data_IF_864354031669
#
_entry.id   IF_864354031669
#
_cell.length_a   1.000
_cell.length_b   1.000
_cell.length_c   1.000
_cell.angle_alpha   90.00
_cell.angle_beta   90.00
_cell.angle_gamma   90.00
#
_symmetry.space_group_name_H-M   'P 1'
#
loop_
_entity.id
_entity.type
_entity.pdbx_description
1 polymer ?
#
# COMPACT_ATOMS: atom_id res chain seq x y z
N UNK A 1 20.72 14.56 11.07
CA UNK A 1 20.81 15.96 11.08
C UNK A 1 18.98 16.26 10.53
N UNK A 2 17.81 15.61 10.90
CA UNK A 2 16.82 15.50 9.85
C UNK A 2 16.19 17.28 9.41
N UNK A 3 16.58 17.06 8.09
CA UNK A 3 16.27 18.66 7.53
C UNK A 3 14.70 18.92 7.94
N UNK A 4 14.67 20.29 8.46
CA UNK A 4 12.98 20.22 8.30
C UNK A 4 12.19 20.27 6.99
N UNK A 5 12.66 20.55 6.09
CA UNK A 5 12.70 19.75 4.31
C UNK A 5 11.57 18.47 4.54
N UNK A 6 12.51 17.74 5.19
CA UNK A 6 11.94 16.25 5.59
C UNK A 6 10.81 16.09 6.18
N UNK A 7 10.83 16.59 7.21
CA UNK A 7 9.04 16.48 8.17
C UNK A 7 8.46 17.25 7.15
N UNK A 8 8.81 18.20 6.78
CA UNK A 8 7.45 18.90 5.97
C UNK A 8 7.03 18.34 4.51
N UNK A 9 8.23 17.40 4.14
CA UNK A 9 7.94 16.38 3.20
C UNK A 9 6.43 15.19 3.63
N UNK A 10 7.35 14.54 4.68
CA UNK A 10 6.53 13.85 5.70
C UNK A 10 5.18 13.84 5.79
N UNK A 11 5.29 15.25 6.30
CA UNK A 11 3.90 15.50 6.85
C UNK A 11 3.20 15.86 5.80
N UNK A 12 3.07 16.66 4.56
CA UNK A 12 2.49 16.51 3.42
C UNK A 12 1.26 15.28 2.65
N UNK A 13 2.38 14.25 2.98
CA UNK A 13 2.30 12.72 2.30
C UNK A 13 1.41 12.00 3.41
N UNK A 14 1.37 12.48 4.62
CA UNK A 14 0.08 12.13 5.34
C UNK A 14 -0.74 12.75 4.91
N UNK A 15 -0.72 14.10 5.06
CA UNK A 15 -2.21 14.85 4.92
C UNK A 15 -2.82 14.49 3.44
N UNK A 16 -2.09 14.32 2.56
CA UNK A 16 -2.97 13.85 1.27
C UNK A 16 -3.56 12.44 1.36
N UNK A 17 -3.78 11.92 2.31
CA UNK A 17 -3.60 10.41 2.59
C UNK A 17 -5.29 10.36 3.21
N UNK A 18 -5.80 11.71 3.95
CA UNK A 18 -6.61 11.56 4.96
C UNK A 18 -8.36 12.22 4.13
N UNK A 19 -7.74 13.05 2.74
CA UNK A 19 -8.73 13.71 1.65
C UNK A 19 -8.41 12.80 1.19
N UNK A 20 -8.09 11.81 0.62
CA UNK A 20 -8.90 10.37 -0.42
C UNK A 20 -9.92 9.36 -0.06
N UNK A 21 -10.62 10.48 -0.62
CA UNK A 21 -12.02 9.20 -1.55
C UNK A 21 -11.27 8.18 -1.93
N UNK A 22 -11.09 7.11 -1.30
CA UNK A 22 -10.58 5.98 -2.26
C UNK A 22 -10.47 6.34 -3.66
N UNK A 23 -9.15 6.63 -4.34
CA UNK A 23 -8.78 7.26 -5.46
C UNK A 23 -9.63 6.16 -6.60
N UNK A 24 -10.43 7.11 -7.33
CA UNK A 24 -11.48 6.37 -7.69
C UNK A 24 -11.43 5.60 -8.87
N UNK A 25 -11.33 4.46 -8.51
CA UNK A 25 -10.81 3.20 -10.07
C UNK A 25 -11.99 3.70 -10.41
N UNK A 26 -11.92 3.35 -12.04
CA UNK A 26 -13.26 3.01 -12.54
C UNK A 26 -13.98 2.03 -12.37
N UNK A 27 -13.79 1.44 -11.33
CA UNK A 27 -14.82 0.67 -10.62
C UNK A 27 -16.54 1.25 -10.30
N UNK A 28 -16.45 2.59 -9.92
CA UNK A 28 -17.63 3.00 -10.19
C UNK A 28 -18.80 3.01 -11.31
N UNK A 29 -18.65 2.92 -11.89
CA UNK A 29 -18.95 2.65 -13.22
C UNK A 29 -19.09 1.29 -13.91
N UNK A 30 -18.51 0.69 -13.40
CA UNK A 30 -19.24 -0.80 -13.51
C UNK A 30 -19.47 -1.77 -12.43
N UNK A 31 -19.18 -1.30 -11.41
CA UNK A 31 -20.29 -1.54 -10.15
C UNK A 31 -21.63 -1.05 -10.50
N UNK A 32 -21.85 0.20 -10.92
CA UNK A 32 -23.47 0.51 -11.06
C UNK A 32 -24.53 -0.11 -12.29
N UNK A 33 -23.21 -0.42 -13.24
CA UNK A 33 -24.00 -0.91 -14.49
C UNK A 33 -23.70 -2.63 -14.90
N UNK A 34 -23.10 -2.79 -13.86
CA UNK A 34 -22.55 -4.50 -14.09
C UNK A 34 -23.28 -5.45 -13.32
N UNK A 35 -23.13 -6.53 -13.75
CA UNK A 35 -24.21 -7.60 -12.97
C UNK A 35 -23.44 -7.92 -11.48
N UNK A 36 -24.26 -9.08 -10.92
CA UNK A 36 -23.82 -9.01 -9.70
C UNK A 36 -22.93 -9.67 -9.26
N UNK A 37 -21.87 -10.74 -10.55
CA UNK A 37 -21.03 -11.62 -10.63
C UNK A 37 -19.94 -10.73 -10.85
N UNK A 38 -20.09 -9.41 -11.41
CA UNK A 38 -18.96 -8.54 -11.69
C UNK A 38 -18.88 -8.25 -10.77
N UNK A 39 -19.08 -7.19 -9.25
CA UNK A 39 -19.33 -6.69 -8.61
C UNK A 39 -18.25 -7.42 -7.34
N UNK A 40 -18.55 -8.62 -7.31
CA UNK A 40 -18.04 -9.86 -6.33
C UNK A 40 -16.68 -9.95 -6.85
N UNK A 41 -16.23 -9.95 -7.94
CA UNK A 41 -14.87 -10.11 -8.70
C UNK A 41 -14.08 -8.82 -8.27
N UNK A 42 -15.18 -7.62 -8.45
CA UNK A 42 -14.13 -6.38 -7.66
C UNK A 42 -13.38 -6.30 -6.50
N UNK A 43 -14.48 -6.77 -5.88
CA UNK A 43 -14.24 -6.53 -4.42
C UNK A 43 -12.66 -7.84 -3.99
N UNK A 44 -13.15 -8.75 -4.64
CA UNK A 44 -12.16 -10.08 -4.29
C UNK A 44 -10.66 -9.55 -4.57
N UNK A 45 -10.77 -8.80 -6.35
CA UNK A 45 -9.59 -8.23 -6.83
C UNK A 45 -8.68 -7.41 -5.54
N UNK A 46 -9.67 -6.39 -5.25
CA UNK A 46 -9.04 -5.35 -3.94
C UNK A 46 -8.42 -6.41 -3.23
N UNK A 47 -9.49 -6.95 -2.56
CA UNK A 47 -8.72 -7.68 -1.46
C UNK A 47 -7.35 -8.66 -1.79
N UNK A 48 -7.28 -8.96 -3.31
CA UNK A 48 -6.44 -10.15 -3.42
C UNK A 48 -4.67 -8.91 -3.66
N UNK A 49 -5.12 -7.44 -4.37
CA UNK A 49 -4.35 -6.63 -4.44
C UNK A 49 -3.60 -6.18 -3.11
N UNK A 50 -4.77 -6.08 -2.01
CA UNK A 50 -4.06 -5.81 -0.97
C UNK A 50 -3.10 -6.28 0.05
N UNK A 51 -2.65 -8.03 -0.62
CA UNK A 51 -1.70 -8.70 -0.07
C UNK A 51 -0.44 -8.42 -0.46
N UNK A 52 -0.26 -8.04 -1.47
CA UNK A 52 0.90 -7.97 -1.97
C UNK A 52 1.66 -6.23 -1.69
N UNK A 53 1.22 -5.21 -1.01
CA UNK A 53 1.94 -4.69 -0.10
C UNK A 53 2.98 -5.15 1.43
N UNK A 54 1.83 -6.25 1.59
CA UNK A 54 2.42 -6.90 3.05
C UNK A 54 3.47 -7.94 2.77
N UNK A 55 3.01 -8.38 1.86
CA UNK A 55 4.39 -9.49 1.37
C UNK A 55 5.67 -8.94 1.19
N UNK A 56 5.42 -7.63 0.38
CA UNK A 56 6.56 -6.99 0.21
C UNK A 56 7.66 -5.93 1.28
N UNK A 57 6.57 -5.42 2.22
CA UNK A 57 6.58 -5.23 3.45
C UNK A 57 7.58 -6.29 4.39
N UNK A 58 7.11 -7.63 4.62
CA UNK A 58 7.50 -8.55 5.16
C UNK A 58 8.58 -8.79 4.34
N UNK A 59 8.98 -9.02 3.13
CA UNK A 59 10.17 -9.61 2.41
C UNK A 59 11.48 -8.51 2.52
N UNK A 60 11.28 -7.48 2.66
CA UNK A 60 12.35 -5.96 3.08
C UNK A 60 12.32 -6.29 4.06
N UNK A 61 11.87 -6.93 5.77
CA UNK A 61 12.14 -6.52 6.79
C UNK A 61 13.19 -8.05 7.18
N UNK A 62 12.71 -9.10 6.34
CA UNK A 62 13.42 -10.65 6.18
C UNK A 62 14.77 -10.05 6.12
N UNK A 63 14.96 -9.66 4.88
CA UNK A 63 16.22 -9.12 3.84
C UNK A 63 17.42 -8.42 4.57
N UNK A 64 17.10 -7.90 5.63
CA UNK A 64 17.28 -6.74 6.27
C UNK A 64 17.69 -7.29 7.55
N UNK A 65 17.07 -7.93 8.13
CA UNK A 65 17.20 -9.02 9.68
C UNK A 65 18.32 -9.75 9.00
N UNK A 66 17.84 -10.64 7.54
CA UNK A 66 19.70 -12.00 7.36
C UNK A 66 20.73 -10.81 7.44
N UNK A 67 20.55 -9.03 6.38
CA UNK A 67 21.97 -9.14 6.25
C UNK A 67 22.13 -8.49 7.29
N UNK A 68 21.39 -7.40 8.39
CA UNK A 68 22.43 -7.55 10.07
C UNK A 68 22.93 -8.24 10.42
N UNK A 69 22.19 -9.64 10.69
CA UNK A 69 22.48 -10.95 11.00
C UNK A 69 23.71 -11.46 10.38
N UNK A 70 23.59 -11.45 9.60
CA UNK A 70 25.22 -11.76 8.93
C UNK A 70 26.20 -10.87 9.51
N UNK A 71 26.13 -9.30 8.59
CA UNK A 71 27.08 -8.69 9.48
C UNK A 71 27.78 -8.77 10.83
N UNK A 72 26.78 -9.23 12.02
CA UNK A 72 27.30 -9.52 13.32
C UNK A 72 28.08 -10.35 13.52
N UNK A 73 28.09 -11.33 12.46
CA UNK A 73 28.73 -12.71 12.38
C UNK A 73 30.03 -12.67 11.80
N UNK A 74 30.82 -11.50 10.92
CA UNK A 74 32.17 -11.52 10.63
C UNK A 74 32.35 -10.36 12.17
#
# INVERSE_FOLDING_TARGET
MYNKKFFFFFFLMISSSIVSNAQCAMCKAVLETGDLGMAEGVNNGISYLMVFPYLLIFGLFFTLYRYKKNQVKN
#
